data_IF_740963493742
#
_entry.id   IF_740963493742
#
_cell.length_a   1.000
_cell.length_b   1.000
_cell.length_c   1.000
_cell.angle_alpha   90.00
_cell.angle_beta   90.00
_cell.angle_gamma   90.00
#
_symmetry.space_group_name_H-M   'P 1'
#
loop_
_entity.id
_entity.type
_entity.pdbx_description
1 polymer ?
#
# COMPACT_ATOMS: atom_id res chain seq x y z
N UNK A 1 14.27 -0.94 -29.72
CA UNK A 1 13.72 -0.54 -28.24
C UNK A 1 14.06 0.89 -27.89
N UNK A 2 13.19 1.43 -27.54
CA UNK A 2 13.07 2.64 -27.02
C UNK A 2 14.15 2.90 -25.44
N UNK A 3 15.06 3.24 -25.49
CA UNK A 3 15.56 3.13 -23.76
C UNK A 3 14.29 3.91 -22.95
N UNK A 4 14.64 3.11 -22.02
CA UNK A 4 14.13 4.18 -20.85
C UNK A 4 14.73 4.87 -19.82
N UNK A 5 14.55 6.04 -19.05
CA UNK A 5 15.43 6.40 -18.77
C UNK A 5 15.59 5.87 -17.15
N UNK A 6 17.02 6.39 -17.06
CA UNK A 6 17.21 5.50 -15.91
C UNK A 6 16.93 5.81 -14.35
N UNK A 7 16.38 5.39 -13.42
CA UNK A 7 16.17 5.80 -11.75
C UNK A 7 17.06 5.41 -10.75
N UNK A 8 17.16 6.69 -10.37
CA UNK A 8 18.09 7.17 -8.97
C UNK A 8 17.48 6.79 -7.59
N UNK A 9 17.75 6.04 -7.02
CA UNK A 9 16.80 5.71 -6.03
C UNK A 9 17.85 7.12 -4.52
N UNK A 10 17.20 7.68 -4.45
CA UNK A 10 17.76 8.98 -3.53
C UNK A 10 17.46 8.74 -1.83
N UNK A 11 18.00 7.75 -1.28
CA UNK A 11 18.37 7.27 -0.41
C UNK A 11 19.05 7.87 1.23
N UNK A 12 18.66 8.13 2.63
CA UNK A 12 19.18 8.83 3.34
C UNK A 12 20.39 8.47 3.59
N UNK A 13 21.02 7.35 3.62
CA UNK A 13 22.51 6.62 3.86
C UNK A 13 22.26 6.31 5.83
N UNK A 14 22.83 5.33 6.05
CA UNK A 14 23.39 4.92 6.97
C UNK A 14 24.81 4.43 7.02
N UNK A 15 25.54 4.55 8.55
CA UNK A 15 26.76 3.85 8.79
C UNK A 15 26.62 2.40 8.77
N UNK A 16 25.39 1.90 8.86
CA UNK A 16 25.44 0.56 9.93
C UNK A 16 25.05 -0.28 8.17
N UNK A 17 26.01 -1.56 8.58
CA UNK A 17 26.16 -2.55 7.45
C UNK A 17 24.92 -3.22 7.40
N UNK A 18 23.91 -3.59 7.95
CA UNK A 18 22.69 -4.28 7.62
C UNK A 18 21.51 -3.58 7.15
N UNK A 19 21.44 -2.33 7.75
CA UNK A 19 20.79 -1.36 6.81
C UNK A 19 21.22 -0.89 5.65
N UNK A 20 22.51 -0.67 5.38
CA UNK A 20 22.88 -0.54 3.88
C UNK A 20 23.05 -1.83 2.86
N UNK A 21 22.98 -2.64 3.53
CA UNK A 21 22.15 -4.42 2.65
C UNK A 21 21.26 -4.29 2.24
N UNK A 22 20.18 -4.16 3.84
CA UNK A 22 18.65 -3.66 2.96
C UNK A 22 18.11 -2.88 2.07
N UNK A 23 18.85 -1.68 2.30
CA UNK A 23 18.47 -0.67 1.64
C UNK A 23 18.91 -1.21 -0.02
N UNK A 24 20.11 -2.17 -0.26
CA UNK A 24 20.94 -2.33 -1.40
C UNK A 24 19.78 -3.45 -1.92
N UNK A 25 19.44 -3.89 -1.22
CA UNK A 25 18.63 -5.03 -1.59
C UNK A 25 17.55 -4.87 -2.02
N UNK A 26 16.79 -3.68 -1.27
CA UNK A 26 15.39 -3.49 -2.60
C UNK A 26 15.39 -2.59 -3.18
N UNK A 27 16.82 -1.91 -3.50
CA UNK A 27 16.98 -1.12 -4.85
C UNK A 27 17.21 -2.60 -6.17
N UNK A 28 17.96 -3.49 -5.64
CA UNK A 28 17.82 -5.09 -6.69
C UNK A 28 16.65 -5.63 -6.94
N UNK A 29 15.74 -5.32 -6.10
CA UNK A 29 14.48 -5.66 -5.86
C UNK A 29 13.33 -4.46 -7.21
N UNK A 30 13.98 -3.56 -6.84
CA UNK A 30 13.37 -2.86 -8.03
C UNK A 30 13.82 -3.06 -9.13
N UNK A 31 14.85 -2.75 -9.49
CA UNK A 31 15.89 -3.60 -10.60
C UNK A 31 15.01 -4.63 -11.32
N UNK A 32 15.02 -5.36 -10.85
CA UNK A 32 14.34 -6.67 -11.09
C UNK A 32 13.05 -6.67 -11.86
N UNK A 33 11.89 -5.87 -10.67
CA UNK A 33 10.73 -5.18 -11.39
C UNK A 33 10.68 -4.38 -12.80
N UNK A 34 11.62 -3.97 -13.15
CA UNK A 34 11.96 -2.81 -14.04
C UNK A 34 13.26 -3.41 -15.19
N UNK A 35 12.59 -4.58 -15.74
CA UNK A 35 13.77 -5.18 -16.85
C UNK A 35 14.45 -4.02 -17.87
N UNK A 36 15.44 -3.64 -18.52
CA UNK A 36 15.75 -2.87 -19.42
C UNK A 36 15.69 -1.15 -18.58
N UNK A 37 15.02 -1.17 -17.42
CA UNK A 37 15.84 0.55 -16.64
C UNK A 37 17.23 0.19 -15.92
N UNK A 38 18.27 0.88 -16.25
CA UNK A 38 19.27 1.22 -15.61
C UNK A 38 18.71 1.53 -14.12
N UNK A 39 18.74 1.03 -13.22
CA UNK A 39 18.52 1.41 -11.54
C UNK A 39 19.74 1.91 -10.67
N UNK A 40 19.72 3.13 -10.07
CA UNK A 40 20.77 2.95 -9.54
C UNK A 40 20.71 3.68 -7.97
N UNK A 41 21.55 3.65 -7.13
CA UNK A 41 21.26 4.37 -5.68
C UNK A 41 22.56 5.32 -5.52
N UNK A 42 22.06 6.68 -5.23
CA UNK A 42 22.65 7.77 -4.32
C UNK A 42 22.32 8.05 -2.68
N UNK A 43 22.97 8.32 -2.02
CA UNK A 43 23.11 8.99 -0.45
C UNK A 43 22.96 10.44 -0.40
N UNK A 44 22.02 10.76 0.52
CA UNK A 44 22.16 12.26 0.89
C UNK A 44 23.43 12.69 1.70
N UNK A 45 23.54 11.43 3.05
CA UNK A 45 24.40 11.77 3.21
C UNK A 45 25.06 9.78 4.10
N UNK A 46 26.25 9.63 5.13
CA UNK A 46 26.90 8.39 5.83
C UNK A 46 27.22 7.48 5.09
N UNK A 47 26.35 7.36 3.56
CA UNK A 47 27.18 6.48 2.23
C UNK A 47 27.63 6.68 0.99
N UNK A 48 28.33 5.94 0.28
CA UNK A 48 28.14 6.47 -0.98
C UNK A 48 27.65 5.74 -2.01
N UNK A 49 27.33 6.24 -3.62
CA UNK A 49 27.98 7.40 -3.83
C UNK A 49 26.68 8.43 -3.50
N UNK A 50 27.32 9.55 -2.97
CA UNK A 50 26.59 10.93 -2.94
C UNK A 50 25.54 10.61 -4.54
N UNK A 51 23.88 11.40 -3.82
CA UNK A 51 23.13 11.39 -5.00
C UNK A 51 23.73 12.21 -6.30
N UNK A 52 24.37 12.82 -6.02
CA UNK A 52 24.86 13.42 -7.56
C UNK A 52 26.06 13.25 -8.22
N UNK A 53 26.72 12.27 -7.59
CA UNK A 53 27.71 11.42 -8.25
C UNK A 53 26.67 10.24 -8.76
N UNK A 54 25.57 9.73 -7.97
CA UNK A 54 24.77 8.28 -8.54
C UNK A 54 24.15 8.95 -9.98
N UNK A 55 23.74 10.34 -10.03
CA UNK A 55 22.77 10.87 -10.94
C UNK A 55 23.87 11.21 -12.33
N UNK A 56 25.24 11.69 -12.15
CA UNK A 56 26.24 11.27 -13.40
C UNK A 56 26.22 10.15 -13.82
N UNK A 57 26.78 9.23 -13.09
CA UNK A 57 26.74 7.67 -13.29
C UNK A 57 25.72 7.04 -13.71
N UNK A 58 24.85 7.39 -13.57
CA UNK A 58 23.14 7.49 -14.39
C UNK A 58 23.18 7.67 -15.86
N UNK A 59 23.44 9.10 -15.97
CA UNK A 59 23.48 9.73 -17.05
C UNK A 59 24.22 9.15 -18.01
N UNK A 60 25.67 9.08 -17.53
CA UNK A 60 26.44 8.30 -18.40
C UNK A 60 26.59 7.24 -18.80
N UNK A 61 26.04 6.27 -17.96
CA UNK A 61 25.30 4.92 -18.35
C UNK A 61 24.32 4.63 -19.84
N UNK A 62 23.45 5.61 -19.64
CA UNK A 62 21.78 5.66 -20.47
C UNK A 62 22.64 6.63 -21.59
N UNK A 63 23.46 7.85 -21.47
CA UNK A 63 24.07 8.18 -22.54
C UNK A 63 22.79 8.85 -23.41
N UNK A 64 21.77 9.78 -22.48
CA UNK A 64 20.82 10.09 -23.48
C UNK A 64 20.84 11.16 -24.77
N UNK A 65 19.82 11.19 -25.51
CA UNK A 65 19.77 11.47 -26.84
C UNK A 65 18.81 12.73 -26.59
N UNK A 66 18.99 13.60 -27.51
CA UNK A 66 18.83 15.07 -27.50
C UNK A 66 17.14 14.88 -27.67
N UNK A 67 16.23 15.47 -26.95
CA UNK A 67 14.71 15.57 -27.08
C UNK A 67 13.65 15.81 -26.35
N UNK A 68 12.45 15.46 -26.73
CA UNK A 68 11.22 15.84 -25.77
C UNK A 68 10.59 14.95 -24.72
N UNK A 69 12.05 15.01 -23.27
CA UNK A 69 11.72 13.78 -22.22
C UNK A 69 12.51 13.92 -21.20
N UNK A 70 11.84 12.83 -20.32
CA UNK A 70 13.06 12.76 -18.80
C UNK A 70 14.20 11.74 -19.50
N UNK A 71 15.73 13.17 -19.02
CA UNK A 71 16.85 12.23 -19.55
C UNK A 71 16.98 11.13 -18.26
N UNK A 72 16.25 11.20 -17.14
CA UNK A 72 16.85 10.33 -15.69
C UNK A 72 15.65 10.85 -15.09
N UNK A 73 15.15 10.07 -13.62
CA UNK A 73 13.83 10.04 -12.59
C UNK A 73 14.96 9.75 -11.49
N UNK A 74 14.67 10.42 -10.48
CA UNK A 74 15.83 10.47 -8.75
C UNK A 74 14.32 10.39 -8.02
N UNK A 75 14.16 9.08 -7.52
CA UNK A 75 13.18 8.81 -6.49
C UNK A 75 13.19 9.01 -5.20
N UNK A 76 12.75 9.90 -4.35
CA UNK A 76 13.50 9.76 -2.81
C UNK A 76 12.68 8.41 -2.33
N UNK A 77 14.15 7.60 -1.61
CA UNK A 77 13.48 6.76 -0.85
C UNK A 77 13.26 7.00 0.54
N UNK A 78 12.26 8.23 0.91
CA UNK A 78 12.09 8.96 2.11
C UNK A 78 10.41 8.55 2.17
N UNK A 79 10.16 8.38 4.12
CA UNK A 79 8.46 8.02 3.96
C UNK A 79 7.67 9.57 3.81
N UNK A 80 8.59 10.55 4.20
CA UNK A 80 7.85 11.92 4.27
C UNK A 80 8.27 12.97 3.95
N UNK A 81 7.56 14.28 3.43
CA UNK A 81 8.22 15.27 3.15
C UNK A 81 9.45 15.90 4.35
N UNK A 82 10.84 16.08 4.03
CA UNK A 82 11.52 16.97 5.07
C UNK A 82 12.21 17.69 4.50
N UNK A 83 13.44 17.97 5.60
CA UNK A 83 14.53 19.12 4.46
C UNK A 83 15.31 18.49 3.06
N UNK A 84 15.72 17.04 3.97
CA UNK A 84 16.03 16.07 2.67
C UNK A 84 14.89 15.99 1.03
N UNK A 85 13.83 15.78 1.23
CA UNK A 85 13.17 15.97 0.41
C UNK A 85 12.78 16.87 -0.25
N UNK A 86 12.75 18.37 0.32
CA UNK A 86 12.46 19.69 -0.10
C UNK A 86 13.89 20.77 -0.61
N UNK A 87 15.36 20.21 -0.14
CA UNK A 87 16.21 21.11 -0.53
C UNK A 87 17.41 20.20 -0.41
N UNK A 88 18.03 18.73 0.69
CA UNK A 88 19.19 18.68 0.07
C UNK A 88 18.87 17.62 -1.66
N UNK A 89 17.99 16.68 -1.49
CA UNK A 89 17.70 16.15 -2.38
C UNK A 89 17.81 17.21 -3.82
N UNK A 90 17.24 17.99 -4.67
CA UNK A 90 16.68 18.83 -5.66
C UNK A 90 18.06 19.76 -5.72
N UNK A 91 19.41 19.74 -4.69
CA UNK A 91 20.18 20.19 -4.79
C UNK A 91 21.35 19.69 -5.37
N UNK A 92 21.32 18.70 -5.05
CA UNK A 92 21.99 17.11 -5.53
C UNK A 92 21.80 17.05 -6.80
N UNK A 93 20.74 16.68 -6.90
CA UNK A 93 19.86 16.71 -8.35
C UNK A 93 20.64 17.54 -9.22
N UNK A 94 20.67 19.31 -9.35
CA UNK A 94 20.82 20.09 -9.93
C UNK A 94 22.33 19.82 -10.23
N UNK A 95 23.54 19.78 -9.18
CA UNK A 95 24.63 19.08 -9.12
C UNK A 95 24.99 18.18 -10.38
N UNK A 96 24.09 17.26 -10.40
CA UNK A 96 24.53 15.92 -10.71
C UNK A 96 24.36 16.02 -12.26
N UNK A 97 23.06 17.02 -12.57
CA UNK A 97 22.60 16.59 -13.75
C UNK A 97 23.36 17.42 -15.27
N UNK A 98 24.17 18.23 -14.75
CA UNK A 98 24.10 19.32 -16.10
C UNK A 98 23.29 19.65 -17.04
N UNK A 99 23.29 19.29 -18.20
CA UNK A 99 22.05 20.15 -18.99
C UNK A 99 20.96 19.16 -18.94
N UNK A 100 21.17 17.97 -18.35
CA UNK A 100 20.00 17.32 -18.60
C UNK A 100 18.60 17.41 -18.20
N UNK A 101 18.05 17.15 -18.26
CA UNK A 101 16.29 16.94 -17.87
C UNK A 101 16.33 16.14 -16.68
N UNK A 102 16.19 16.06 -15.47
CA UNK A 102 15.72 14.96 -14.41
C UNK A 102 14.64 15.11 -13.80
N UNK A 103 13.59 14.25 -13.81
CA UNK A 103 12.62 14.27 -12.81
C UNK A 103 12.80 13.99 -11.76
N UNK A 104 11.97 14.94 -11.06
CA UNK A 104 11.89 14.52 -9.47
C UNK A 104 10.43 14.25 -8.76
N UNK A 105 10.94 12.34 -8.29
CA UNK A 105 9.55 12.33 -7.67
C UNK A 105 8.77 12.35 -6.50
N UNK A 106 7.80 11.91 -6.06
CA UNK A 106 7.20 12.23 -4.68
C UNK A 106 7.71 11.35 -3.75
N UNK A 107 7.69 11.84 -2.02
CA UNK A 107 7.86 10.42 -1.31
C UNK A 107 7.28 9.36 -1.23
N UNK A 108 7.22 8.36 -0.59
CA UNK A 108 6.68 6.88 -0.29
C UNK A 108 5.18 7.03 0.43
N UNK A 109 5.26 7.50 1.49
CA UNK A 109 3.74 8.36 1.70
C UNK A 109 3.16 8.99 0.95
N UNK A 110 1.80 9.62 1.25
CA UNK A 110 0.65 8.65 1.92
C UNK A 110 0.24 7.38 1.27
N UNK A 111 1.29 6.83 0.47
CA UNK A 111 0.51 5.69 -0.17
C UNK A 111 0.01 4.36 0.79
N UNK A 112 -0.90 3.78 0.45
CA UNK A 112 -1.55 2.84 1.11
C UNK A 112 -0.65 1.76 1.59
N UNK A 113 -0.33 1.22 0.47
CA UNK A 113 1.05 0.07 0.38
C UNK A 113 2.37 0.34 1.69
N UNK A 114 2.31 1.25 2.21
CA UNK A 114 3.64 1.64 3.14
C UNK A 114 2.96 1.59 4.00
N UNK A 115 1.84 1.91 4.46
CA UNK A 115 0.96 1.44 5.89
C UNK A 115 0.42 0.15 5.83
N UNK A 116 0.38 -0.96 4.96
CA UNK A 116 0.51 -1.97 4.83
C UNK A 116 1.59 -2.95 4.99
N UNK A 117 2.56 -2.50 4.60
CA UNK A 117 3.75 -2.78 5.35
C UNK A 117 4.31 -2.71 6.35
N UNK A 118 3.46 -1.27 7.19
CA UNK A 118 3.52 -1.60 8.41
C UNK A 118 3.27 -2.15 9.53
N UNK A 119 1.53 -2.39 8.81
CA UNK A 119 0.55 -2.95 9.75
C UNK A 119 0.81 -4.17 9.81
N UNK A 120 1.60 -5.17 8.72
CA UNK A 120 2.35 -5.96 8.79
C UNK A 120 3.55 -6.52 9.58
N UNK A 121 4.32 -5.76 9.97
CA UNK A 121 5.10 -5.21 10.90
C UNK A 121 4.66 -5.29 12.38
N UNK A 122 3.70 -4.54 12.60
CA UNK A 122 2.73 -4.80 13.67
C UNK A 122 2.20 -5.96 14.26
N UNK A 123 1.92 -6.66 13.44
CA UNK A 123 1.18 -7.84 13.28
C UNK A 123 1.98 -9.50 13.51
N UNK A 124 3.50 -8.75 13.04
CA UNK A 124 4.41 -9.95 13.53
C UNK A 124 5.12 -9.55 14.90
N UNK A 125 4.88 -8.42 15.37
CA UNK A 125 5.29 -7.91 17.09
C UNK A 125 4.01 -8.92 17.35
N UNK A 126 2.69 -8.94 17.42
CA UNK A 126 1.62 -9.15 18.31
C UNK A 126 1.78 -11.03 17.69
N UNK A 127 1.85 -11.74 16.77
CA UNK A 127 1.85 -12.75 16.86
C UNK A 127 3.51 -13.00 16.46
N UNK A 128 4.81 -13.15 17.37
CA UNK A 128 6.40 -13.70 16.85
C UNK A 128 5.67 -14.98 16.88
N UNK A 129 7.18 -15.44 15.85
CA UNK A 129 7.31 -16.63 15.68
C UNK A 129 7.91 -17.57 16.94
N UNK A 130 7.34 -18.53 17.32
CA UNK A 130 7.85 -19.39 18.68
C UNK A 130 7.64 -18.31 20.13
N UNK A 131 6.14 -17.77 19.73
CA UNK A 131 6.16 -16.76 20.97
C UNK A 131 4.42 -16.66 21.42
N UNK A 132 4.11 -16.00 22.81
CA UNK A 132 3.00 -15.56 22.52
C UNK A 132 1.99 -14.92 21.64
N UNK A 133 0.95 -14.87 21.20
CA UNK A 133 0.40 -14.14 20.35
C UNK A 133 -0.72 -13.37 21.52
N UNK A 134 -0.59 -11.84 20.55
CA UNK A 134 -1.45 -10.64 21.51
C UNK A 134 -2.78 -10.81 21.03
N UNK A 135 -4.14 -10.05 21.76
CA UNK A 135 -5.24 -9.81 20.99
C UNK A 135 -4.98 -8.72 20.45
N UNK A 136 -5.14 -7.92 19.22
CA UNK A 136 -5.59 -6.33 19.20
C UNK A 136 -6.07 -5.40 20.12
N UNK A 137 -7.01 -5.90 20.05
CA UNK A 137 -8.06 -5.31 21.30
C UNK A 137 -7.91 -4.92 22.48
N UNK A 138 -7.17 -5.90 22.87
CA UNK A 138 -6.40 -6.36 24.19
C UNK A 138 -4.87 -5.03 24.36
N UNK A 139 -4.16 -4.61 22.92
CA UNK A 139 -2.97 -4.43 22.71
C UNK A 139 -3.03 -2.60 22.30
N UNK A 140 -1.88 -2.20 23.06
CA UNK A 140 -1.79 -0.78 22.47
C UNK A 140 -0.76 -0.96 21.84
N UNK A 141 -0.74 0.30 20.63
CA UNK A 141 0.82 0.51 19.80
C UNK A 141 1.35 2.42 20.12
N UNK A 142 2.21 2.41 20.20
CA UNK A 142 3.24 3.38 20.02
C UNK A 142 3.81 3.35 19.06
N UNK A 143 3.20 3.87 17.74
CA UNK A 143 3.89 4.51 16.53
C UNK A 143 4.88 5.56 16.55
N UNK A 144 5.93 5.01 16.21
CA UNK A 144 7.16 6.02 16.43
C UNK A 144 7.65 6.18 14.64
N UNK A 145 7.48 8.14 14.80
CA UNK A 145 8.57 8.58 13.85
C UNK A 145 9.81 9.22 14.34
N UNK A 146 10.76 9.62 13.56
CA UNK A 146 11.60 10.70 13.72
C UNK A 146 11.09 11.93 14.20
N UNK A 147 10.23 12.30 13.94
CA UNK A 147 9.60 13.99 14.13
C UNK A 147 10.63 14.84 12.80
N UNK A 148 9.44 15.66 12.61
CA UNK A 148 10.44 16.84 11.95
C UNK A 148 10.24 18.15 12.25
N UNK A 149 11.09 19.45 11.86
CA UNK A 149 10.46 20.62 11.77
C UNK A 149 9.30 21.04 10.96
N UNK A 150 8.95 20.25 9.87
CA UNK A 150 7.77 20.42 9.23
C UNK A 150 6.54 20.31 9.59
N UNK A 151 5.50 21.16 9.68
CA UNK A 151 4.84 20.62 11.07
C UNK A 151 3.74 19.76 10.07
N UNK A 152 3.69 19.55 8.63
CA UNK A 152 2.68 18.85 7.79
C UNK A 152 3.17 18.07 7.77
N UNK A 153 4.96 17.55 7.94
CA UNK A 153 5.12 16.15 8.21
C UNK A 153 4.84 15.09 9.34
N UNK A 154 4.84 15.99 10.58
CA UNK A 154 4.21 15.55 11.68
C UNK A 154 2.95 15.20 12.09
N UNK A 155 2.16 16.26 11.20
CA UNK A 155 0.46 15.88 11.00
C UNK A 155 0.37 14.71 10.06
N UNK A 156 0.76 14.34 9.28
CA UNK A 156 0.85 13.39 8.86
C UNK A 156 1.05 12.03 9.38
N UNK A 157 2.24 11.64 10.25
CA UNK A 157 2.48 11.20 11.67
C UNK A 157 1.22 10.59 12.26
N UNK A 158 0.31 11.79 13.03
CA UNK A 158 -0.63 11.52 13.68
C UNK A 158 -1.70 10.95 12.90
N UNK A 159 -2.12 11.45 10.85
CA UNK A 159 -2.79 10.90 10.11
C UNK A 159 -2.93 9.10 10.19
N UNK A 160 -1.54 8.88 9.75
CA UNK A 160 -0.92 7.56 9.42
C UNK A 160 -1.58 6.70 11.37
N UNK A 161 -1.62 7.20 12.39
CA UNK A 161 -1.50 6.80 13.27
C UNK A 161 -2.96 6.49 13.58
N UNK A 162 -3.90 7.58 13.27
CA UNK A 162 -5.25 7.20 13.29
C UNK A 162 -6.15 5.99 12.42
N UNK A 163 -5.16 5.83 11.09
CA UNK A 163 -5.38 5.16 9.92
C UNK A 163 -5.05 3.70 10.74
N UNK A 164 -3.99 3.46 11.10
CA UNK A 164 -3.34 1.96 11.91
C UNK A 164 -4.93 1.58 12.99
N UNK A 165 -4.74 2.81 13.66
CA UNK A 165 -6.14 2.49 14.65
C UNK A 165 -7.30 1.53 14.23
N UNK A 166 -8.10 2.58 13.18
CA UNK A 166 -9.07 2.49 12.49
C UNK A 166 -9.03 0.78 11.87
N UNK A 167 -7.95 0.40 11.33
CA UNK A 167 -8.22 -0.71 10.65
C UNK A 167 -7.60 -2.13 11.19
N UNK A 168 -7.04 -1.51 12.33
CA UNK A 168 -6.05 -3.05 13.16
C UNK A 168 -7.24 -3.06 14.09
N UNK A 169 -8.16 -2.45 15.16
CA UNK A 169 -8.71 -3.41 16.12
C UNK A 169 -7.82 -3.37 17.22
N UNK A 170 -6.90 -2.17 17.10
CA UNK A 170 -6.08 -1.95 18.12
C UNK A 170 -7.07 -1.62 19.69
N UNK A 171 -6.32 -1.56 20.94
CA UNK A 171 -7.00 -1.02 22.32
C UNK A 171 -6.99 0.57 21.82
N UNK A 172 -5.51 0.60 21.26
CA UNK A 172 -4.99 2.13 21.17
C UNK A 172 -4.29 2.18 20.04
N UNK A 173 -3.98 3.54 19.31
CA UNK A 173 -2.63 4.00 18.75
C UNK A 173 -2.39 5.70 19.25
N UNK A 174 -0.98 5.47 19.82
CA UNK A 174 -0.61 7.09 20.25
C UNK A 174 0.89 6.99 19.30
N UNK A 175 0.27 8.00 18.88
CA UNK A 175 1.77 9.04 17.92
C UNK A 175 2.89 9.17 19.31
N UNK A 176 4.80 8.76 18.57
CA UNK A 176 5.14 9.44 19.15
C UNK A 176 6.85 9.84 18.64
N UNK A 177 7.52 10.76 18.90
CA UNK A 177 8.80 10.88 18.04
C UNK A 177 9.79 10.74 18.70
N UNK A 178 10.82 10.19 17.98
CA UNK A 178 12.08 9.70 18.74
C UNK A 178 12.98 10.62 19.04
N UNK A 179 12.92 11.74 17.89
CA UNK A 179 14.34 12.94 18.16
C UNK A 179 13.65 14.33 18.85
N UNK A 180 13.00 14.62 17.39
CA UNK A 180 12.83 16.24 16.82
C UNK A 180 11.47 17.00 17.24
N UNK A 181 10.32 15.91 17.67
CA UNK A 181 8.77 16.33 18.31
C UNK A 181 8.63 15.76 19.58
N UNK A 182 7.23 16.25 19.89
CA UNK A 182 6.81 15.96 21.48
C UNK A 182 5.36 15.11 20.57
N UNK A 183 5.09 14.16 21.28
CA UNK A 183 5.60 13.46 22.35
C UNK A 183 6.21 12.29 22.30
N UNK A 184 7.46 12.25 23.32
CA UNK A 184 8.52 11.64 23.10
C UNK A 184 7.98 9.89 22.98
N UNK A 185 9.03 8.90 22.86
CA UNK A 185 8.55 7.34 23.25
C UNK A 185 8.19 6.86 24.68
N UNK A 186 8.96 7.62 25.78
CA UNK A 186 8.70 7.69 27.08
C UNK A 186 7.63 8.09 27.59
N UNK A 187 7.12 9.37 27.06
CA UNK A 187 5.42 10.13 26.70
C UNK A 187 4.93 9.31 26.68
N UNK A 188 5.00 9.00 25.48
CA UNK A 188 3.66 7.95 24.71
C UNK A 188 3.67 6.96 25.61
N UNK A 189 4.60 5.86 26.26
CA UNK A 189 4.24 4.55 26.87
C UNK A 189 3.85 5.12 28.35
N UNK A 190 4.30 5.98 28.76
CA UNK A 190 3.58 6.61 29.76
C UNK A 190 2.29 6.55 29.89
N UNK A 191 1.71 7.36 29.00
CA UNK A 191 0.38 7.70 28.33
C UNK A 191 -0.54 6.51 28.34
N UNK A 192 0.29 5.26 27.53
CA UNK A 192 -0.41 4.14 27.35
C UNK A 192 -0.66 3.12 28.29
N UNK A 193 0.27 3.53 29.56
CA UNK A 193 0.57 2.78 30.77
C UNK A 193 -1.29 3.20 31.60
N UNK A 194 -1.02 4.72 32.00
CA UNK A 194 -2.05 5.12 32.55
C UNK A 194 -3.05 5.19 31.78
N UNK A 195 -3.42 4.80 30.66
CA UNK A 195 -5.09 4.73 30.41
C UNK A 195 -5.25 3.08 30.25
N UNK A 196 -3.92 2.07 31.19
CA UNK A 196 -4.46 0.71 31.91
C UNK A 196 -3.63 -0.27 30.40
N UNK A 197 -3.13 0.19 29.76
CA UNK A 197 -2.45 -1.17 28.69
C UNK A 197 -1.19 -1.76 29.68
N UNK A 198 -1.35 -3.12 29.74
CA UNK A 198 -0.42 -4.07 29.58
C UNK A 198 0.32 -4.38 28.87
N UNK A 199 0.06 -4.52 28.09
CA UNK A 199 0.82 -4.94 26.43
C UNK A 199 0.76 -3.92 25.49
N UNK A 200 1.76 -3.09 24.90
CA UNK A 200 2.51 -2.50 24.55
C UNK A 200 3.16 -2.75 23.13
N UNK A 201 2.74 -2.38 21.64
CA UNK A 201 3.80 -2.64 20.47
C UNK A 201 4.39 -1.08 20.31
N UNK A 202 5.54 -1.29 20.29
CA UNK A 202 6.66 -0.05 19.80
C UNK A 202 6.95 -0.04 18.26
N UNK A 203 5.87 0.67 17.25
CA UNK A 203 6.46 -0.10 16.32
C UNK A 203 7.20 0.93 15.28
N UNK A 204 8.47 1.56 14.57
CA UNK A 204 8.93 2.00 14.77
C UNK A 204 8.50 2.48 12.98
N UNK A 205 8.21 3.43 12.73
CA UNK A 205 7.89 4.21 11.10
C UNK A 205 9.07 4.26 10.40
N UNK A 206 10.00 3.28 10.38
CA UNK A 206 11.52 3.43 9.86
C UNK A 206 11.64 2.15 8.55
N UNK A 207 12.27 3.29 7.85
CA UNK A 207 12.42 1.71 6.02
C UNK A 207 13.48 1.07 6.99
N UNK A 208 14.66 1.31 7.47
CA UNK A 208 15.88 0.43 7.16
C UNK A 208 16.36 0.26 8.90
N UNK A 209 16.76 -0.66 9.37
CA UNK A 209 17.43 -0.57 10.46
C UNK A 209 18.77 0.44 10.55
N UNK A 210 19.02 0.97 11.84
CA UNK A 210 20.54 2.25 12.12
C UNK A 210 20.46 2.49 13.32
N UNK A 211 20.83 3.83 13.73
CA UNK A 211 21.22 4.48 14.64
C UNK A 211 19.87 4.54 15.75
N UNK A 212 18.61 4.86 14.85
CA UNK A 212 17.58 5.25 15.28
C UNK A 212 16.85 3.49 15.89
N UNK A 213 17.03 2.52 15.11
CA UNK A 213 16.46 1.81 15.68
C UNK A 213 17.34 1.27 17.29
N UNK A 214 18.67 1.75 17.17
CA UNK A 214 19.42 1.52 18.36
C UNK A 214 18.96 2.12 19.72
N UNK A 215 18.41 3.65 19.21
CA UNK A 215 18.16 4.51 20.27
C UNK A 215 16.81 4.33 20.73
N UNK A 216 15.85 3.40 20.15
CA UNK A 216 14.69 3.39 20.25
C UNK A 216 14.60 2.20 21.19
N UNK A 217 15.48 0.65 20.98
CA UNK A 217 15.66 -0.15 22.10
C UNK A 217 16.19 0.76 23.20
N UNK A 218 16.58 1.11 23.18
CA UNK A 218 17.75 1.99 24.79
C UNK A 218 16.50 2.83 25.38
N UNK A 219 15.67 3.75 24.98
CA UNK A 219 15.10 4.76 25.21
C UNK A 219 13.38 3.55 25.78
N UNK A 220 12.89 2.74 24.91
CA UNK A 220 12.40 1.69 25.65
C UNK A 220 12.60 0.40 26.94
N UNK A 221 14.08 0.48 26.68
CA UNK A 221 14.27 -0.45 27.81
C UNK A 221 14.94 0.44 28.60
N UNK A 222 15.36 1.56 28.72
CA UNK A 222 15.01 2.30 29.77
C UNK A 222 13.82 2.61 30.63
N UNK A 223 13.07 2.87 29.58
CA UNK A 223 11.43 2.94 30.15
C UNK A 223 10.39 1.93 31.14
N UNK A 224 11.08 1.07 30.31
CA UNK A 224 10.07 -0.42 30.90
C UNK A 224 11.16 -1.57 32.26
N UNK A 225 12.34 -0.76 32.61
CA UNK A 225 12.99 -0.42 34.25
C UNK A 225 12.00 -0.91 35.13
N UNK A 226 11.27 0.61 34.47
CA UNK A 226 10.87 1.15 36.06
C UNK A 226 9.37 0.79 35.61
N UNK A 227 8.69 0.00 34.73
CA UNK A 227 7.01 -0.53 34.77
C UNK A 227 7.27 -1.70 34.69
N UNK A 228 7.77 -2.65 35.35
CA UNK A 228 7.83 -3.95 35.06
C UNK A 228 6.55 -5.00 34.92
N UNK A 229 4.80 -3.68 34.78
CA UNK A 229 3.89 -4.37 34.63
C UNK A 229 3.47 -4.14 33.47
N UNK A 230 4.15 -3.38 32.53
CA UNK A 230 3.64 -3.53 31.36
C UNK A 230 4.75 -4.29 30.04
N UNK A 231 4.36 -5.29 29.75
CA UNK A 231 5.07 -6.21 28.77
C UNK A 231 5.03 -4.84 27.29
N UNK A 232 6.15 -4.73 26.92
CA UNK A 232 6.90 -4.30 25.43
C UNK A 232 7.31 -5.25 24.48
N UNK A 233 7.13 -4.97 23.37
CA UNK A 233 7.72 -5.67 22.30
C UNK A 233 7.64 -4.24 21.14
N UNK A 234 8.83 -4.59 20.56
CA UNK A 234 9.31 -3.59 18.97
C UNK A 234 9.24 -3.89 18.04
N UNK A 235 8.64 -3.56 17.44
CA UNK A 235 8.10 -4.06 15.93
C UNK A 235 9.72 -4.23 15.24
N UNK A 236 9.35 -4.91 14.06
CA UNK A 236 10.48 -4.62 12.96
C UNK A 236 10.44 -3.25 12.27
N UNK A 237 11.38 -2.79 11.50
CA UNK A 237 11.07 -1.68 10.25
C UNK A 237 10.56 -2.07 9.09
N UNK A 238 10.43 -1.05 8.34
CA UNK A 238 9.68 -2.04 7.26
C UNK A 238 10.09 -2.82 6.37
N UNK A 239 11.25 -2.40 6.09
CA UNK A 239 12.52 -3.48 5.41
C UNK A 239 12.21 -3.28 3.73
N UNK A 240 13.04 -3.93 3.07
CA UNK A 240 13.27 -4.74 1.87
C UNK A 240 11.46 -5.36 1.65
N UNK A 241 10.83 -4.80 1.01
CA UNK A 241 9.43 -5.70 0.51
C UNK A 241 8.90 -5.07 -0.54
N UNK A 242 8.18 -6.22 -0.95
CA UNK A 242 7.32 -5.41 -2.96
C UNK A 242 6.68 -4.30 -2.60
N UNK A 243 5.60 -3.99 -1.52
CA UNK A 243 5.41 -2.70 -1.52
C UNK A 243 5.88 -1.75 -1.55
N UNK A 244 7.20 -1.13 -1.00
CA UNK A 244 8.31 -0.44 -1.07
C UNK A 244 8.79 -0.16 -2.30
N UNK A 245 9.13 -1.52 -3.45
CA UNK A 245 10.17 -1.24 -4.47
C UNK A 245 8.39 -1.18 -5.81
N UNK A 246 7.06 -1.57 -5.09
CA UNK A 246 5.90 -0.98 -6.09
C UNK A 246 5.56 0.41 -6.11
N UNK A 247 5.73 1.23 -5.18
CA UNK A 247 5.76 2.08 -4.87
C UNK A 247 6.83 3.40 -5.46
N UNK A 248 8.21 2.86 -5.29
CA UNK A 248 9.38 3.64 -6.19
C UNK A 248 9.04 3.60 -7.70
N UNK A 249 8.70 2.06 -8.22
CA UNK A 249 8.21 2.10 -9.19
C UNK A 249 7.10 2.55 -9.99
N UNK A 250 6.10 3.16 -9.15
CA UNK A 250 4.80 4.23 -9.80
C UNK A 250 5.57 5.57 -9.36
N UNK A 251 5.88 5.87 -8.61
CA UNK A 251 7.10 7.34 -9.00
C UNK A 251 7.63 7.02 -9.77
N UNK A 252 8.07 6.48 -10.06
CA UNK A 252 9.05 6.66 -11.65
C UNK A 252 8.25 6.79 -12.55
N UNK A 253 7.33 6.12 -13.13
CA UNK A 253 6.51 5.99 -14.12
C UNK A 253 5.43 6.86 -14.42
N UNK A 254 4.93 7.66 -12.95
CA UNK A 254 4.61 8.77 -13.23
C UNK A 254 5.23 10.02 -13.59
N UNK A 255 6.47 10.06 -13.37
CA UNK A 255 7.65 10.83 -14.13
C UNK A 255 7.46 10.76 -15.82
N UNK A 256 7.26 9.65 -15.98
CA UNK A 256 7.92 9.33 -17.51
C UNK A 256 5.87 9.52 -18.53
N UNK A 257 5.19 9.85 -17.89
CA UNK A 257 3.34 9.57 -17.94
C UNK A 257 3.07 8.26 -18.32
N UNK A 258 3.98 7.28 -17.97
CA UNK A 258 3.33 5.87 -18.16
C UNK A 258 2.17 5.79 -17.09
N UNK A 259 1.84 6.66 -16.60
CA UNK A 259 0.55 6.23 -16.03
C UNK A 259 -0.33 5.44 -16.42
N UNK A 260 -0.81 4.08 -15.71
CA UNK A 260 -1.51 2.73 -16.18
C UNK A 260 -0.98 1.82 -16.99
N UNK A 261 0.60 1.62 -17.26
CA UNK A 261 0.86 0.90 -18.41
C UNK A 261 1.72 -0.69 -17.45
N UNK A 262 0.79 -0.52 -16.17
CA UNK A 262 1.12 -1.71 -15.29
C UNK A 262 0.29 -3.17 -15.80
N UNK A 263 1.15 -4.08 -15.58
CA UNK A 263 0.28 -5.56 -15.87
C UNK A 263 -1.15 -5.49 -15.39
N UNK A 264 -2.42 -5.96 -16.59
CA UNK A 264 -3.55 -5.45 -16.33
C UNK A 264 -4.10 -4.29 -16.60
N UNK A 265 -3.07 -3.25 -17.22
CA UNK A 265 -3.57 -1.95 -18.18
C UNK A 265 -3.07 -1.89 -18.91
N UNK A 266 -3.37 -1.25 -20.16
CA UNK A 266 -5.08 -0.56 -20.07
C UNK A 266 -6.06 -1.85 -19.97
N UNK A 267 -6.77 -1.49 -18.84
CA UNK A 267 -8.37 -2.04 -18.55
C UNK A 267 -9.35 -1.58 -20.15
N UNK A 268 -10.12 -2.78 -20.83
CA UNK A 268 -10.75 -2.42 -22.22
C UNK A 268 -12.12 -1.93 -21.27
N UNK A 269 -12.86 -0.65 -21.20
CA UNK A 269 -14.08 -0.38 -20.17
C UNK A 269 -15.07 -0.75 -21.18
N UNK A 270 -15.55 -1.87 -20.53
CA UNK A 270 -16.99 -2.33 -21.38
C UNK A 270 -17.79 -2.22 -20.64
N UNK A 271 -19.37 -2.01 -20.55
CA UNK A 271 -20.37 -2.41 -19.84
C UNK A 271 -20.68 -4.20 -19.97
N UNK A 272 -21.36 -4.18 -18.85
CA UNK A 272 -21.61 -5.62 -18.83
C UNK A 272 -23.60 -5.55 -18.84
N UNK A 273 -24.07 -5.93 -19.93
CA UNK A 273 -25.23 -6.61 -19.57
C UNK A 273 -25.49 -8.00 -18.86
N UNK A 274 -26.13 -7.58 -17.79
CA UNK A 274 -26.31 -8.81 -16.80
C UNK A 274 -27.73 -9.10 -16.53
N UNK A 275 -28.48 -8.68 -17.65
CA UNK A 275 -30.00 -8.56 -17.27
C UNK A 275 -30.66 -10.40 -17.97
N UNK A 276 -30.79 -10.80 -16.43
CA UNK A 276 -30.84 -12.53 -16.74
C UNK A 276 -30.17 -13.14 -17.22
N UNK A 277 -28.84 -13.11 -16.90
CA UNK A 277 -28.05 -13.43 -16.29
C UNK A 277 -26.66 -13.98 -15.14
N UNK A 278 -26.43 -15.38 -15.03
CA UNK A 278 -26.30 -15.61 -13.65
C UNK A 278 -24.81 -14.74 -13.37
N UNK A 279 -24.58 -14.37 -12.21
CA UNK A 279 -23.81 -13.93 -11.70
C UNK A 279 -23.29 -14.90 -10.00
N UNK A 280 -21.90 -15.36 -10.02
CA UNK A 280 -21.34 -16.10 -9.58
C UNK A 280 -20.60 -14.97 -8.09
N UNK A 281 -21.37 -15.44 -7.11
CA UNK A 281 -20.38 -14.49 -5.65
C UNK A 281 -19.98 -15.68 -4.98
N UNK A 282 -18.79 -15.99 -4.71
CA UNK A 282 -17.57 -17.03 -3.97
C UNK A 282 -17.51 -16.05 -2.89
N UNK A 283 -17.84 -16.41 -1.77
CA UNK A 283 -18.15 -15.55 -0.23
C UNK A 283 -18.96 -14.94 0.52
N UNK A 284 -19.37 -14.98 1.78
CA UNK A 284 -20.67 -14.02 1.78
C UNK A 284 -20.37 -13.51 3.13
N UNK A 285 -18.87 -12.63 3.25
CA UNK A 285 -18.80 -11.69 3.51
C UNK A 285 -19.04 -10.24 3.75
N UNK A 286 -18.19 -9.34 4.80
CA UNK A 286 -19.00 -7.74 4.11
C UNK A 286 -18.49 -7.30 3.08
N UNK A 287 -17.08 -8.20 2.20
CA UNK A 287 -17.64 -7.48 0.86
C UNK A 287 -17.89 -8.40 -0.05
N UNK A 288 -18.32 -9.71 0.11
CA UNK A 288 -19.69 -9.94 -0.67
C UNK A 288 -21.35 -9.30 -0.83
N UNK A 289 -21.47 -8.69 0.58
CA UNK A 289 -22.22 -8.18 0.93
C UNK A 289 -22.05 -6.42 -0.03
N UNK A 290 -21.32 -5.78 0.23
CA UNK A 290 -21.43 -4.69 -0.85
C UNK A 290 -21.16 -5.00 -2.29
N UNK A 291 -20.79 -5.97 -2.87
CA UNK A 291 -20.80 -6.40 -4.27
C UNK A 291 -22.23 -6.59 -4.55
N UNK A 292 -22.96 -7.36 -3.97
CA UNK A 292 -24.13 -8.31 -4.39
C UNK A 292 -24.85 -7.01 -4.79
N UNK A 293 -25.66 -6.28 -3.94
CA UNK A 293 -26.87 -4.92 -4.45
C UNK A 293 -26.39 -4.73 -5.70
N UNK A 294 -24.89 -4.10 -6.41
CA UNK A 294 -24.92 -3.53 -7.91
C UNK A 294 -24.83 -4.34 -8.70
N UNK A 295 -24.91 -5.96 -8.35
CA UNK A 295 -25.32 -6.97 -9.52
C UNK A 295 -26.60 -7.49 -9.60
N UNK A 296 -27.37 -6.89 -8.47
CA UNK A 296 -29.04 -7.27 -8.98
C UNK A 296 -29.19 -6.05 -9.19
N UNK A 297 -29.04 -4.55 -9.29
CA UNK A 297 -29.71 -3.91 -9.99
C UNK A 297 -28.89 -3.50 -11.19
N UNK A 298 -28.24 -4.44 -12.18
CA UNK A 298 -27.71 -4.84 -13.44
C UNK A 298 -28.64 -5.75 -13.67
N UNK A 299 -29.33 -6.15 -13.02
CA UNK A 299 -30.42 -7.25 -13.75
C UNK A 299 -29.90 -8.93 -13.04
N UNK A 300 -28.75 -8.90 -12.95
CA UNK A 300 -28.58 -10.30 -12.34
C UNK A 300 -28.91 -11.25 -11.66
N UNK A 301 -28.54 -12.57 -12.17
CA UNK A 301 -29.17 -13.72 -11.18
C UNK A 301 -28.17 -13.90 -10.38
N UNK A 302 -28.11 -13.48 -9.19
CA UNK A 302 -26.88 -13.60 -8.43
C UNK A 302 -26.84 -15.11 -7.59
N UNK A 303 -26.31 -15.89 -7.48
CA UNK A 303 -25.59 -17.25 -6.92
C UNK A 303 -24.47 -16.57 -5.65
N UNK A 304 -25.01 -17.18 -4.72
CA UNK A 304 -23.79 -16.97 -3.37
C UNK A 304 -23.30 -18.28 -2.96
N UNK A 305 -21.89 -18.67 -3.49
CA UNK A 305 -21.22 -20.12 -2.46
C UNK A 305 -20.62 -19.55 -1.27
N UNK A 306 -20.63 -20.12 -0.03
CA UNK A 306 -19.93 -19.96 1.00
C UNK A 306 -20.34 -20.75 1.58
N UNK A 307 -19.34 -21.18 2.67
CA UNK A 307 -19.28 -22.36 4.01
C UNK A 307 -19.97 -21.78 4.99
N UNK A 308 -20.45 -20.53 5.33
CA UNK A 308 -21.31 -20.12 6.14
C UNK A 308 -21.94 -18.67 5.40
N UNK A 309 -22.98 -17.84 5.80
CA UNK A 309 -22.88 -16.80 5.32
C UNK A 309 -23.75 -15.86 6.80
N UNK A 310 -23.18 -14.36 6.14
CA UNK A 310 -23.78 -13.34 7.60
C UNK A 310 -25.19 -12.86 7.30
N UNK A 311 -25.46 -12.32 8.25
CA UNK A 311 -26.87 -11.75 8.36
C UNK A 311 -27.03 -10.99 7.08
N UNK A 312 -26.81 -10.10 6.63
CA UNK A 312 -27.27 -9.45 4.98
C UNK A 312 -27.39 -10.73 4.16
N UNK A 313 -26.28 -11.19 3.65
CA UNK A 313 -26.77 -12.12 2.90
C UNK A 313 -27.44 -13.28 2.69
N UNK A 314 -27.68 -14.07 4.15
CA UNK A 314 -28.97 -14.74 4.44
C UNK A 314 -30.28 -14.28 4.85
N UNK A 315 -30.36 -13.09 4.99
CA UNK A 315 -31.44 -11.88 4.67
C UNK A 315 -31.83 -11.88 3.28
N UNK A 316 -31.00 -11.74 2.02
CA UNK A 316 -31.46 -11.35 0.86
C UNK A 316 -31.78 -12.54 0.04
N UNK A 317 -31.02 -13.89 0.38
CA UNK A 317 -31.49 -15.29 0.41
C UNK A 317 -32.91 -15.44 1.04
N UNK A 318 -33.67 -15.25 2.22
CA UNK A 318 -34.44 -15.25 3.08
C UNK A 318 -35.26 -14.70 1.88
N UNK A 319 -35.76 -13.38 1.59
CA UNK A 319 -36.29 -12.70 0.54
C UNK A 319 -36.59 -13.31 -0.75
N UNK A 320 -35.85 -13.95 -1.28
CA UNK A 320 -35.51 -14.94 -2.57
C UNK A 320 -34.73 -13.87 -3.46
N UNK A 321 -33.79 -12.89 -3.06
CA UNK A 321 -33.01 -12.03 -4.10
C UNK A 321 -31.98 -12.35 -4.78
N UNK A 322 -31.68 -13.64 -3.92
CA UNK A 322 -30.07 -14.49 -4.48
C UNK A 322 -30.67 -16.34 -4.10
N UNK A 323 -29.60 -16.76 -4.70
CA UNK A 323 -29.69 -18.32 -4.57
C UNK A 323 -28.53 -18.16 -3.46
N UNK A 324 -28.30 -18.53 -1.97
CA UNK A 324 -27.50 -19.49 -1.89
C UNK A 324 -27.18 -20.57 -1.21
N UNK A 325 -25.73 -21.01 -1.41
CA UNK A 325 -25.54 -22.16 -1.29
C UNK A 325 -24.84 -23.04 -0.43
N UNK A 326 -24.86 -22.93 0.86
CA UNK A 326 -24.10 -23.20 2.04
C UNK A 326 -22.98 -24.30 2.17
N UNK A 327 -22.21 -23.89 1.31
CA UNK A 327 -20.80 -24.67 1.60
C UNK A 327 -19.89 -24.20 0.65
N UNK A 328 -18.52 -24.99 0.50
CA UNK A 328 -17.86 -24.80 0.06
C UNK A 328 -17.32 -24.16 -1.41
N UNK A 329 -16.95 -23.39 -1.95
CA UNK A 329 -16.49 -23.82 -3.45
C UNK A 329 -15.91 -24.70 -4.18
N UNK A 330 -16.47 -25.53 -4.93
CA UNK A 330 -16.16 -26.06 -5.91
C UNK A 330 -15.76 -25.37 -7.36
N UNK A 331 -15.40 -26.35 -8.46
CA UNK A 331 -15.03 -25.40 -9.63
C UNK A 331 -16.51 -25.53 -10.79
N UNK A 332 -16.93 -26.55 -10.78
CA UNK A 332 -18.49 -26.47 -11.60
C UNK A 332 -19.61 -25.64 -10.95
N UNK A 333 -19.48 -24.87 -9.78
CA UNK A 333 -20.17 -23.57 -9.52
C UNK A 333 -19.85 -22.59 -10.51
N UNK A 334 -18.74 -22.55 -11.71
CA UNK A 334 -18.35 -21.24 -12.38
C UNK A 334 -19.03 -21.84 -13.30
N UNK A 335 -19.57 -23.32 -14.03
CA UNK A 335 -20.82 -23.31 -14.77
C UNK A 335 -21.81 -22.83 -14.88
N UNK A 336 -21.37 -22.21 -16.39
CA UNK A 336 -22.82 -20.88 -16.79
C UNK A 336 -22.79 -19.52 -16.09
N UNK A 337 -21.67 -19.30 -15.57
CA UNK A 337 -21.63 -18.08 -14.75
C UNK A 337 -21.13 -17.14 -15.96
N UNK A 338 -21.69 -16.04 -16.27
CA UNK A 338 -21.21 -14.61 -17.01
C UNK A 338 -20.20 -14.13 -16.22
N UNK A 339 -20.66 -14.06 -14.80
CA UNK A 339 -19.33 -12.67 -14.42
C UNK A 339 -18.94 -13.98 -12.78
N UNK A 340 -18.22 -13.64 -12.29
CA UNK A 340 -17.93 -14.35 -11.30
C UNK A 340 -16.67 -12.91 -9.70
N UNK A 341 -17.44 -13.31 -9.20
CA UNK A 341 -16.56 -12.27 -7.99
C UNK A 341 -15.88 -13.39 -6.89
N UNK A 342 -14.79 -13.45 -6.77
CA UNK A 342 -14.38 -14.20 -5.76
C UNK A 342 -14.10 -12.95 -4.77
N UNK A 343 -14.50 -13.35 -3.53
CA UNK A 343 -14.86 -12.44 -2.23
C UNK A 343 -14.55 -13.01 -1.04
N UNK A 344 -13.46 -14.09 -0.80
CA UNK A 344 -13.54 -15.00 0.62
C UNK A 344 -12.33 -14.62 1.13
N UNK A 345 -12.06 -14.65 2.47
CA UNK A 345 -11.03 -14.28 2.98
C UNK A 345 -9.53 -15.43 2.85
N UNK A 346 -10.18 -16.26 2.05
CA UNK A 346 -8.92 -17.41 1.72
C UNK A 346 -8.30 -16.77 0.46
N UNK A 347 -7.01 -16.43 0.05
CA UNK A 347 -6.65 -15.94 -1.29
C UNK A 347 -6.68 -17.15 -1.88
N UNK A 348 -6.41 -19.07 -1.78
CA UNK A 348 -5.64 -19.94 -2.51
C UNK A 348 -7.34 -20.34 -2.78
N UNK A 349 -8.75 -19.92 -1.86
CA UNK A 349 -9.94 -20.27 -2.64
C UNK A 349 -9.96 -19.40 -3.84
N UNK A 350 -9.88 -18.25 -3.83
CA UNK A 350 -10.01 -16.72 -4.87
C UNK A 350 -9.08 -17.22 -5.79
N UNK A 351 -7.76 -17.43 -5.94
CA UNK A 351 -7.09 -17.90 -6.84
C UNK A 351 -7.74 -19.49 -7.68
N UNK A 352 -8.50 -20.26 -6.86
CA UNK A 352 -8.19 -21.38 -7.41
C UNK A 352 -10.06 -20.93 -8.36
N UNK A 353 -10.91 -20.07 -8.00
CA UNK A 353 -11.82 -19.41 -8.23
C UNK A 353 -11.82 -18.44 -9.36
N UNK A 354 -10.66 -18.05 -9.56
CA UNK A 354 -10.25 -17.13 -10.89
C UNK A 354 -9.80 -17.80 -12.08
N UNK A 355 -9.30 -19.01 -11.80
CA UNK A 355 -8.63 -20.12 -12.25
C UNK A 355 -9.10 -20.85 -13.33
N UNK A 356 -10.38 -20.74 -12.57
CA UNK A 356 -11.67 -21.72 -12.88
C UNK A 356 -12.20 -20.95 -14.26
N UNK A 357 -12.41 -19.73 -13.38
CA UNK A 357 -13.17 -18.90 -14.20
C UNK A 357 -12.65 -18.55 -15.40
N UNK A 358 -11.54 -17.90 -15.72
CA UNK A 358 -10.74 -18.05 -16.78
C UNK A 358 -10.02 -19.34 -17.62
N UNK A 359 -10.32 -20.52 -17.30
CA UNK A 359 -10.23 -21.83 -17.83
C UNK A 359 -11.92 -21.80 -18.94
N UNK A 360 -12.96 -21.15 -17.90
CA UNK A 360 -14.01 -21.46 -18.69
C UNK A 360 -14.65 -20.22 -19.58
N UNK A 361 -13.20 -19.08 -19.63
CA UNK A 361 -13.38 -17.80 -20.12
C UNK A 361 -14.55 -17.21 -20.06
N UNK A 362 -15.01 -17.18 -18.57
CA UNK A 362 -15.77 -16.27 -17.72
C UNK A 362 -14.95 -15.33 -17.13
N UNK A 363 -15.38 -14.05 -16.66
CA UNK A 363 -15.06 -13.10 -16.35
C UNK A 363 -14.81 -12.81 -14.87
N UNK A 364 -13.90 -12.43 -13.99
CA UNK A 364 -13.83 -12.85 -13.09
C UNK A 364 -13.14 -11.64 -12.17
N UNK A 365 -13.65 -10.64 -11.28
CA UNK A 365 -13.22 -10.22 -10.04
C UNK A 365 -12.20 -10.56 -8.75
N UNK A 366 -11.10 -10.51 -8.25
CA UNK A 366 -10.75 -10.65 -7.32
C UNK A 366 -10.99 -9.60 -6.01
N UNK A 367 -11.26 -9.98 -5.30
CA UNK A 367 -11.33 -8.97 -4.31
C UNK A 367 -9.90 -8.61 -3.05
N UNK A 368 -9.36 -9.92 -3.22
CA UNK A 368 -8.17 -9.79 -2.35
C UNK A 368 -6.72 -9.15 -2.91
N UNK A 369 -6.46 -9.35 -4.64
CA UNK A 369 -5.46 -9.75 -4.97
C UNK A 369 -6.25 -9.04 -6.80
N UNK A 370 -6.32 -7.77 -7.08
CA UNK A 370 -7.03 -7.42 -8.29
C UNK A 370 -6.73 -7.93 -9.61
N UNK A 371 -5.27 -7.74 -9.76
CA UNK A 371 -4.74 -8.28 -10.40
C UNK A 371 -4.70 -10.13 -10.80
N UNK A 372 -5.06 -10.28 -9.46
CA UNK A 372 -5.46 -11.88 -10.19
C UNK A 372 -6.70 -12.00 -10.85
N UNK A 373 -7.88 -11.42 -11.30
CA UNK A 373 -8.78 -11.13 -11.99
C UNK A 373 -8.56 -11.07 -13.37
N UNK A 374 -9.26 -11.62 -14.26
CA UNK A 374 -9.54 -11.42 -15.47
C UNK A 374 -10.25 -10.11 -15.84
N UNK A 375 -11.49 -9.39 -14.68
CA UNK A 375 -12.09 -8.26 -14.89
C UNK A 375 -11.49 -7.45 -13.66
N UNK A 376 -11.93 -6.02 -13.71
CA UNK A 376 -11.83 -4.96 -12.71
C UNK A 376 -13.79 -4.52 -12.66
N UNK A 377 -13.82 -3.80 -10.92
CA UNK A 377 -14.82 -3.52 -10.93
C UNK A 377 -14.48 -1.75 -10.71
N UNK A 378 -14.80 -1.02 -11.90
CA UNK A 378 -14.95 0.53 -11.08
C UNK A 378 -15.03 1.28 -10.46
N UNK A 379 -14.77 2.18 -9.93
CA UNK A 379 -15.27 2.87 -9.08
C UNK A 379 -16.35 3.81 -10.03
N UNK A 380 -17.75 3.56 -10.07
CA UNK A 380 -18.76 3.94 -10.65
C UNK A 380 -20.01 4.67 -9.35
N UNK A 381 -20.33 5.61 -10.00
CA UNK A 381 -20.97 6.61 -9.56
C UNK A 381 -22.47 6.83 -11.05
N UNK A 382 -23.37 7.37 -10.40
CA UNK A 382 -24.73 8.30 -11.39
C UNK A 382 -25.14 9.68 -11.08
N UNK A 383 -25.44 10.27 -11.92
CA UNK A 383 -25.63 11.88 -11.93
C UNK A 383 -26.96 12.09 -13.38
N UNK A 384 -27.65 12.68 -13.15
CA UNK A 384 -28.25 13.18 -14.09
C UNK A 384 -28.87 12.26 -15.06
N UNK A 385 -29.15 10.62 -14.86
CA UNK A 385 -29.05 9.85 -15.61
C UNK A 385 -27.65 9.23 -16.70
N UNK A 386 -26.43 9.50 -15.92
CA UNK A 386 -25.36 9.62 -16.60
C UNK A 386 -24.61 8.74 -15.87
N UNK A 387 -23.68 7.31 -16.28
CA UNK A 387 -22.61 6.83 -15.34
C UNK A 387 -21.59 7.35 -15.75
N UNK A 388 -20.77 7.39 -14.42
CA UNK A 388 -19.24 7.69 -14.38
C UNK A 388 -18.55 6.47 -14.18
N UNK A 389 -17.52 5.89 -14.76
CA UNK A 389 -16.89 4.79 -14.13
C UNK A 389 -15.61 4.99 -14.09
N UNK A 390 -14.44 5.28 -12.86
CA UNK A 390 -13.29 5.31 -12.95
C UNK A 390 -12.84 4.01 -12.91
N UNK A 391 -11.73 3.84 -13.73
CA UNK A 391 -10.63 2.55 -13.60
C UNK A 391 -9.41 2.96 -13.68
N UNK A 392 -8.55 3.12 -12.65
CA UNK A 392 -7.44 3.65 -12.07
C UNK A 392 -6.21 2.41 -12.04
N UNK A 393 -5.12 3.00 -12.37
CA UNK A 393 -3.90 2.51 -11.81
C UNK A 393 -3.25 1.57 -10.79
N UNK A 394 -4.27 0.71 -10.21
CA UNK A 394 -4.15 0.56 -8.95
C UNK A 394 -4.34 0.84 -7.81
N UNK A 395 -4.78 2.41 -7.49
CA UNK A 395 -5.51 3.08 -5.98
C UNK A 395 -6.70 3.16 -6.37
N UNK A 396 -7.53 2.26 -5.66
CA UNK A 396 -9.04 2.31 -5.43
C UNK A 396 -9.57 3.87 -5.17
N UNK A 397 -8.66 4.33 -4.27
CA UNK A 397 -9.25 5.61 -3.38
C UNK A 397 -8.70 7.27 -4.63
N UNK A 398 -7.66 6.93 -5.23
CA UNK A 398 -7.53 7.65 -6.38
C UNK A 398 -8.78 7.81 -7.34
N UNK A 399 -9.41 6.35 -7.82
CA UNK A 399 -10.65 5.75 -8.65
C UNK A 399 -11.89 6.52 -8.14
N UNK A 400 -11.78 6.75 -6.72
CA UNK A 400 -13.05 7.17 -5.97
C UNK A 400 -12.72 8.72 -5.80
N UNK A 401 -11.83 9.77 -5.97
CA UNK A 401 -11.68 11.24 -5.70
C UNK A 401 -12.00 11.09 -7.14
N UNK A 402 -10.98 10.60 -8.15
CA UNK A 402 -11.46 11.50 -9.59
C UNK A 402 -12.76 11.44 -9.56
N UNK A 403 -13.64 10.13 -9.42
CA UNK A 403 -15.20 9.93 -9.60
C UNK A 403 -16.28 11.03 -8.89
N UNK A 404 -15.70 11.75 -7.50
CA UNK A 404 -15.71 12.39 -6.89
C UNK A 404 -16.08 13.59 -7.31
N UNK A 405 -14.95 13.90 -8.21
CA UNK A 405 -14.56 15.31 -8.81
C UNK A 405 -15.53 15.16 -10.17
N UNK A 406 -15.69 14.14 -10.80
CA UNK A 406 -16.19 13.92 -11.99
C UNK A 406 -17.73 14.48 -11.69
N UNK A 407 -17.75 14.00 -10.60
CA UNK A 407 -19.67 14.06 -10.02
C UNK A 407 -19.43 15.25 -9.69
N UNK A 408 -19.37 16.38 -9.31
CA UNK A 408 -19.17 17.45 -8.99
C UNK A 408 -19.01 18.77 -9.97
N UNK A 409 -18.68 18.47 -10.91
CA UNK A 409 -18.55 18.73 -12.70
C UNK A 409 -19.99 18.06 -12.86
N UNK A 410 -20.64 17.28 -13.34
CA UNK A 410 -21.67 17.10 -13.74
C UNK A 410 -23.46 16.92 -12.70
N UNK A 411 -22.86 17.61 -11.87
CA UNK A 411 -23.71 17.98 -10.53
C UNK A 411 -23.75 19.97 -10.98
N UNK A 412 -22.95 20.24 -11.51
CA UNK A 412 -22.64 21.79 -11.58
C UNK A 412 -22.33 22.70 -10.28
N UNK A 413 -21.64 21.23 -9.68
CA UNK A 413 -21.14 22.34 -8.55
C UNK A 413 -19.58 22.59 -8.12
#
# INVERSE_FOLDING_TARGET
MTRQPPLVVAAHGTRQAEGLASCRALVDRVAAKLPGVHVGIGFVELAEPDIATAVADALEAVQPEAGEGQDAVVAPLLLHTGGHVRSDIPEAIEEGRGDAHVAYAGPLMPDPRMRFALQRRIGEALAPDGGAEWRPGDTSVVLVGRGALVPDANAEHYRLSRLVWDEMGLRQVLPAFIQVNRPSVPDALSAAAAAGATQVVVAPVFLFTGKLSQWLAEQVGAWQASHPDVEVRIGGVIGDCDEVADVLIDRYRQQLGIEGAGQGAPVYLSGLRLQGRRALVVGAGQVAERRIPALLEAGAEVRVVAPSAGIKVSGMAARGEVELIERAFRPSDVDGAWYVVAATNDTAVNQQVAETAEAQHVFCVRSDRALGGSAYTPATEQAGGITVAVVGDRNPRRSVKVREELLRALQGV
#
